data_IF_184736755103
#
_entry.id   IF_184736755103
#
_cell.length_a   1.000
_cell.length_b   1.000
_cell.length_c   1.000
_cell.angle_alpha   90.00
_cell.angle_beta   90.00
_cell.angle_gamma   90.00
#
_symmetry.space_group_name_H-M   'P 1'
#
loop_
_entity.id
_entity.type
_entity.pdbx_description
1 polymer ?
#
# COMPACT_ATOMS: atom_id res chain seq x y z
N UNK A 1 -7.44 -4.47 -9.75
CA UNK A 1 -7.09 -3.64 -8.60
C UNK A 1 -7.64 -4.54 -7.54
N UNK A 2 -6.62 -4.71 -6.42
CA UNK A 2 -6.34 -5.34 -5.14
C UNK A 2 -6.77 -4.37 -4.36
N UNK A 3 -6.75 -5.34 -3.01
CA UNK A 3 -7.02 -4.66 -1.76
C UNK A 3 -6.19 -5.49 -0.89
N UNK A 4 -5.83 -5.45 0.33
CA UNK A 4 -5.41 -5.64 1.46
C UNK A 4 -5.70 -5.28 3.02
N UNK A 5 -6.47 -6.44 3.53
CA UNK A 5 -7.37 -6.26 4.70
C UNK A 5 -6.64 -6.37 5.67
N UNK A 6 -6.35 -5.60 6.80
CA UNK A 6 -5.73 -5.45 8.26
C UNK A 6 -6.82 -5.62 9.60
N UNK A 7 -6.11 -5.97 10.33
CA UNK A 7 -6.76 -5.84 11.67
C UNK A 7 -7.07 -4.78 12.43
N UNK A 8 -6.65 -3.62 11.81
CA UNK A 8 -6.65 -2.11 12.45
C UNK A 8 -6.61 -1.26 11.28
N UNK A 9 -6.71 0.19 11.78
CA UNK A 9 -6.80 1.24 11.11
C UNK A 9 -5.97 1.61 10.22
N UNK A 10 -5.55 1.60 8.88
CA UNK A 10 -4.64 2.02 7.96
C UNK A 10 -4.44 3.30 7.73
N UNK A 11 -4.71 4.49 7.96
CA UNK A 11 -4.68 5.96 8.32
C UNK A 11 -3.15 6.24 7.77
N UNK A 12 -2.59 6.21 8.96
CA UNK A 12 -0.90 6.02 9.37
C UNK A 12 -0.36 5.35 8.45
N UNK A 13 -0.18 3.96 8.11
CA UNK A 13 0.09 2.95 7.00
C UNK A 13 0.05 3.77 5.63
N UNK A 14 -1.21 4.37 5.55
CA UNK A 14 -1.03 5.20 4.18
C UNK A 14 -0.35 6.29 4.17
N UNK A 15 -0.11 7.22 5.07
CA UNK A 15 0.62 8.20 5.43
C UNK A 15 2.27 8.06 5.20
N UNK A 16 2.60 7.03 5.87
CA UNK A 16 4.04 6.60 5.71
C UNK A 16 4.43 6.25 4.52
N UNK A 17 3.19 4.88 3.89
CA UNK A 17 3.78 4.80 2.74
C UNK A 17 3.53 5.73 1.37
N UNK A 18 3.09 7.13 1.34
CA UNK A 18 3.42 8.05 0.41
C UNK A 18 3.97 8.84 0.88
N UNK A 19 4.10 9.78 2.09
CA UNK A 19 4.93 10.72 2.76
C UNK A 19 6.99 9.85 2.69
N UNK A 20 7.09 8.77 3.16
CA UNK A 20 7.90 8.01 3.73
C UNK A 20 8.75 7.74 2.74
N UNK A 21 7.78 6.66 1.81
CA UNK A 21 8.48 5.77 1.17
C UNK A 21 7.65 5.99 -0.56
N UNK A 22 7.38 7.38 -0.67
CA UNK A 22 6.73 7.56 -1.82
C UNK A 22 5.76 6.87 -2.58
N UNK A 23 5.37 5.98 -2.47
CA UNK A 23 4.04 4.74 -2.81
C UNK A 23 2.59 5.42 -2.60
N UNK A 24 2.37 5.95 -3.94
CA UNK A 24 0.86 6.10 -3.92
C UNK A 24 0.01 4.89 -3.21
N UNK A 25 -1.14 4.94 -2.84
CA UNK A 25 -1.93 3.75 -2.54
C UNK A 25 -3.33 4.43 -2.16
N UNK A 26 -4.37 3.34 -2.86
CA UNK A 26 -5.60 3.70 -3.27
C UNK A 26 -6.36 4.23 -1.72
N UNK A 27 -7.71 4.72 -1.75
CA UNK A 27 -8.25 4.96 -0.25
C UNK A 27 -9.42 3.96 -0.66
N UNK A 28 -10.06 3.54 0.30
CA UNK A 28 -11.25 2.64 0.43
C UNK A 28 -11.99 3.19 1.57
N UNK A 29 -13.72 3.25 1.72
CA UNK A 29 -14.35 3.26 2.45
C UNK A 29 -14.22 2.24 3.86
N UNK A 30 -14.08 1.13 3.36
CA UNK A 30 -12.77 0.55 4.61
C UNK A 30 -11.66 0.94 4.81
N UNK A 31 -11.85 1.42 6.15
CA UNK A 31 -10.54 1.91 7.10
C UNK A 31 -9.62 0.95 7.13
N UNK A 32 -9.84 -0.46 7.29
CA UNK A 32 -8.85 -1.45 7.17
C UNK A 32 -8.06 -1.81 6.20
N UNK A 33 -9.05 -1.46 4.90
CA UNK A 33 -8.80 -2.14 3.72
C UNK A 33 -7.76 -0.95 2.56
N UNK A 34 -6.49 -1.36 2.12
CA UNK A 34 -5.58 -0.87 1.48
C UNK A 34 -5.83 -1.36 -0.14
N UNK A 35 -6.38 -0.11 -0.72
CA UNK A 35 -6.30 -0.38 -2.08
C UNK A 35 -5.04 -0.32 -2.99
N UNK A 36 -4.96 -1.25 -3.59
CA UNK A 36 -3.54 -1.27 -4.80
C UNK A 36 -4.12 -0.92 -6.39
N UNK A 37 -3.77 -0.06 -6.87
CA UNK A 37 -4.02 -0.18 -8.38
C UNK A 37 -2.82 0.36 -8.97
N UNK A 38 -1.87 -0.92 -9.54
CA UNK A 38 -0.72 -0.53 -10.01
C UNK A 38 -1.58 -0.49 -11.78
N UNK A 39 -0.84 0.41 -12.34
CA UNK A 39 -0.67 0.22 -14.63
C UNK A 39 -0.73 -1.28 -14.74
N UNK A 40 -1.34 -1.01 -15.97
CA UNK A 40 -1.38 -2.73 -16.43
C UNK A 40 -0.10 -2.92 -16.87
N UNK A 41 0.95 -1.87 -16.78
CA UNK A 41 2.52 -1.97 -17.49
C UNK A 41 3.11 -2.31 -16.48
N UNK A 42 2.63 -2.21 -15.26
CA UNK A 42 3.27 -2.74 -13.76
C UNK A 42 4.25 -4.14 -14.40
N UNK A 43 5.74 -3.77 -13.56
CA UNK A 43 7.16 -4.81 -13.56
C UNK A 43 7.12 -5.92 -11.99
N UNK A 44 7.23 -7.01 -12.38
CA UNK A 44 7.72 -7.77 -11.24
C UNK A 44 8.61 -6.97 -10.05
N UNK A 45 9.80 -6.09 -10.40
CA UNK A 45 10.36 -5.12 -9.80
C UNK A 45 9.82 -3.71 -9.17
N UNK A 46 8.78 -3.51 -9.57
CA UNK A 46 7.79 -2.20 -9.02
C UNK A 46 7.11 -3.16 -7.69
N UNK A 47 6.61 -4.08 -8.13
CA UNK A 47 6.16 -4.87 -7.05
C UNK A 47 6.27 -5.15 -5.76
N UNK A 48 7.84 -5.73 -6.20
CA UNK A 48 8.71 -5.90 -5.54
C UNK A 48 9.53 -4.80 -4.11
N UNK A 49 9.27 -3.37 -5.02
CA UNK A 49 9.91 -2.37 -3.88
C UNK A 49 8.00 -1.91 -3.10
N UNK A 50 6.82 -2.72 -3.38
CA UNK A 50 5.77 -1.90 -2.40
C UNK A 50 5.62 -3.14 -2.06
N UNK A 51 6.07 -4.28 -1.84
CA UNK A 51 5.89 -5.55 -0.99
C UNK A 51 6.81 -5.03 0.25
N UNK A 52 7.96 -4.80 -0.53
CA UNK A 52 9.39 -4.41 0.75
C UNK A 52 9.06 -3.26 1.85
N UNK A 53 8.45 -2.17 0.71
CA UNK A 53 7.93 -1.23 2.06
C UNK A 53 7.13 -1.21 2.30
N UNK A 54 6.34 -2.29 2.28
CA UNK A 54 4.90 -2.47 3.10
C UNK A 54 5.61 -3.06 4.42
N UNK A 55 6.34 -4.56 4.02
CA UNK A 55 6.96 -4.81 4.99
C UNK A 55 7.72 -4.29 5.93
N UNK A 56 8.59 -3.14 5.72
CA UNK A 56 9.25 -2.17 6.57
C UNK A 56 8.50 -1.42 7.48
N UNK A 57 7.68 -0.83 6.85
CA UNK A 57 6.29 -0.52 7.88
C UNK A 57 5.80 -1.10 8.80
N UNK A 58 5.68 -2.56 8.71
CA UNK A 58 4.54 -3.14 9.49
C UNK A 58 5.53 -3.97 10.32
N UNK A 59 6.71 -4.37 10.27
CA UNK A 59 7.87 -4.29 11.47
C UNK A 59 7.54 -3.73 12.20
#
# INVERSE_FOLDING_TARGET
MLGVEFDFEISELRKKLIYDKHIFTGGAMNKKLLRILPPLNVKKEHIDTFINALKELLN
#
